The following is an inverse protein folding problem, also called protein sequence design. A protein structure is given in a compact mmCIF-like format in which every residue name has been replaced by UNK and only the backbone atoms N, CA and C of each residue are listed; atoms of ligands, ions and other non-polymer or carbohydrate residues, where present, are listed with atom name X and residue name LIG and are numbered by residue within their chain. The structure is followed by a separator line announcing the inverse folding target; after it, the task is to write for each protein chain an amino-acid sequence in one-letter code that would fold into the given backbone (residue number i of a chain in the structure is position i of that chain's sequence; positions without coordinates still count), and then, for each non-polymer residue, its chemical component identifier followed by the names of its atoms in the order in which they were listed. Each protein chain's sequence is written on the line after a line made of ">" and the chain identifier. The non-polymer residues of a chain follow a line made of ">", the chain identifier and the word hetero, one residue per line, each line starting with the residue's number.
data_IF_316487397666
#
_entry.id   IF_316487397666
#
_cell.length_a   1.000
_cell.length_b   1.000
_cell.length_c   1.000
_cell.angle_alpha   90.00
_cell.angle_beta   90.00
_cell.angle_gamma   90.00
#
_symmetry.space_group_name_H-M   'P 1'
#
loop_
_entity.id
_entity.type
_entity.pdbx_description
1 polymer ?
#
# COMPACT_ATOMS: atom_id res chain seq x y z
N UNK A 1 2.21 4.10 -9.68
CA UNK A 1 3.00 4.94 -9.64
C UNK A 1 2.87 5.36 -10.55
N UNK A 2 2.53 6.65 -11.22
CA UNK A 2 2.23 6.87 -12.43
C UNK A 2 3.93 8.39 -12.72
N UNK A 3 4.18 7.95 -13.65
CA UNK A 3 5.55 8.92 -14.16
C UNK A 3 5.29 9.28 -15.51
N UNK A 4 5.55 10.80 -15.45
CA UNK A 4 6.73 11.82 -15.14
C UNK A 4 5.47 12.17 -14.02
N UNK A 5 3.87 12.21 -14.10
CA UNK A 5 3.19 13.08 -13.34
C UNK A 5 3.38 13.34 -11.60
N UNK A 6 3.43 12.16 -11.05
CA UNK A 6 3.52 11.69 -9.25
C UNK A 6 5.47 12.31 -9.44
N UNK A 7 6.14 12.19 -10.15
CA UNK A 7 7.66 12.82 -9.96
C UNK A 7 7.51 14.75 -9.82
N UNK A 8 6.59 14.79 -11.14
CA UNK A 8 6.46 16.85 -11.00
C UNK A 8 5.79 16.97 -9.65
N UNK A 9 4.47 16.39 -9.55
CA UNK A 9 4.03 16.49 -8.44
C UNK A 9 4.70 16.85 -7.04
N UNK A 10 5.64 15.76 -6.93
CA UNK A 10 6.32 15.58 -5.57
C UNK A 10 7.55 17.07 -5.63
N UNK A 11 8.20 17.38 -6.59
CA UNK A 11 9.43 18.05 -6.55
C UNK A 11 8.68 19.95 -6.47
N UNK A 12 6.77 19.86 -6.86
CA UNK A 12 6.57 20.86 -6.20
C UNK A 12 6.06 21.31 -4.65
N UNK A 13 6.02 19.67 -4.02
CA UNK A 13 6.09 19.48 -2.47
C UNK A 13 7.05 20.37 -2.12
N UNK A 14 8.56 19.24 -2.61
CA UNK A 14 9.61 19.81 -1.61
C UNK A 14 10.05 20.90 -1.56
N UNK A 15 10.27 21.95 -1.02
CA UNK A 15 10.59 22.87 -0.83
C UNK A 15 11.62 23.18 0.27
N UNK A 16 12.82 23.56 -0.22
CA UNK A 16 14.16 23.36 0.29
C UNK A 16 14.69 22.11 -0.21
N UNK A 17 16.05 21.88 0.34
CA UNK A 17 16.96 20.83 0.50
C UNK A 17 16.89 20.64 1.73
N UNK A 18 15.60 19.21 2.35
CA UNK A 18 15.07 19.06 3.43
C UNK A 18 15.71 17.83 3.86
N UNK A 19 17.31 17.43 4.53
CA UNK A 19 17.63 16.19 3.98
C UNK A 19 16.74 15.39 4.42
N UNK A 20 15.80 15.15 5.60
CA UNK A 20 14.43 13.91 6.07
C UNK A 20 13.72 13.88 4.33
N UNK A 21 13.82 14.42 3.45
CA UNK A 21 12.67 13.82 2.69
C UNK A 21 13.22 13.10 1.19
N UNK A 22 13.27 12.43 0.98
CA UNK A 22 14.13 11.27 -0.54
C UNK A 22 13.03 11.15 -1.46
N UNK A 23 13.13 12.04 -2.63
CA UNK A 23 12.68 11.70 -3.83
C UNK A 23 13.02 10.52 -4.40
N UNK A 24 12.42 9.55 -4.78
CA UNK A 24 12.45 8.41 -5.57
C UNK A 24 12.28 8.69 -6.83
N UNK A 25 13.70 8.72 -7.81
CA UNK A 25 13.79 9.59 -9.08
C UNK A 25 14.03 8.52 -10.15
N UNK A 26 14.45 7.13 -9.80
CA UNK A 26 14.50 6.07 -10.96
C UNK A 26 13.27 5.67 -11.37
N UNK A 27 13.38 4.93 -12.38
CA UNK A 27 12.04 3.86 -12.94
C UNK A 27 12.24 2.52 -12.11
N UNK A 28 11.35 2.19 -11.23
CA UNK A 28 11.42 0.97 -10.54
C UNK A 28 10.91 -0.19 -11.14
N UNK A 29 10.76 -1.26 -11.57
CA UNK A 29 10.28 -2.17 -11.32
C UNK A 29 9.56 -3.23 -10.18
N UNK A 30 8.68 -3.37 -10.46
CA UNK A 30 7.68 -4.00 -9.34
C UNK A 30 8.38 -4.76 -8.21
N UNK A 31 9.45 -5.75 -8.47
CA UNK A 31 10.25 -6.30 -7.15
C UNK A 31 11.08 -5.39 -6.73
N UNK A 32 11.87 -4.26 -7.26
CA UNK A 32 12.69 -3.30 -6.66
C UNK A 32 11.88 -2.55 -5.55
N UNK A 33 10.59 -2.44 -6.23
CA UNK A 33 9.63 -0.96 -5.29
C UNK A 33 8.91 -2.15 -3.78
N UNK A 34 8.70 -3.09 -4.28
CA UNK A 34 8.36 -3.74 -3.22
C UNK A 34 9.39 -4.33 -2.41
N UNK A 35 10.72 -4.19 -2.78
CA UNK A 35 11.87 -4.49 -1.84
C UNK A 35 12.23 -2.77 -1.04
N UNK A 36 11.77 -1.60 -1.74
CA UNK A 36 11.67 -0.34 -0.91
C UNK A 36 10.45 -0.34 -0.19
N UNK A 37 9.56 -0.71 -0.59
CA UNK A 37 8.41 -0.79 0.49
C UNK A 37 8.88 -1.53 1.68
N UNK A 38 9.31 -2.32 1.76
CA UNK A 38 9.51 -3.45 2.70
C UNK A 38 10.23 -3.34 3.50
N UNK A 39 11.46 -2.06 3.67
CA UNK A 39 12.16 -1.82 4.31
C UNK A 39 11.79 -0.22 4.67
N UNK A 40 10.67 -0.32 4.70
CA UNK A 40 9.64 1.05 5.27
C UNK A 40 8.72 0.88 6.84
N UNK A 41 9.29 1.62 7.83
CA UNK A 41 8.15 1.14 9.12
C UNK A 41 6.32 1.85 8.72
N UNK A 42 6.26 2.51 8.05
CA UNK A 42 4.60 3.07 7.64
C UNK A 42 4.76 3.36 6.50
N UNK A 43 3.94 3.36 5.96
CA UNK A 43 3.20 3.79 4.25
C UNK A 43 2.00 4.30 4.15
N UNK A 44 1.94 5.85 4.13
CA UNK A 44 0.88 6.56 3.78
C UNK A 44 0.39 6.98 2.08
N UNK A 45 -0.45 6.35 2.10
CA UNK A 45 -1.02 6.42 0.87
C UNK A 45 -2.64 6.50 0.23
N UNK A 46 -2.89 6.90 -0.60
CA UNK A 46 -4.21 7.22 -1.55
C UNK A 46 -4.14 6.00 -2.50
N UNK A 47 -3.01 5.64 -3.16
CA UNK A 47 -3.25 4.70 -4.54
C UNK A 47 -3.01 2.96 -4.16
N UNK A 48 -3.97 2.43 -3.99
CA UNK A 48 -4.33 0.88 -4.36
C UNK A 48 -3.24 0.13 -4.29
N UNK A 49 -2.18 0.24 -5.62
CA UNK A 49 -1.13 -0.92 -5.60
C UNK A 49 -0.46 -0.47 -5.04
N UNK A 50 -0.17 0.50 -4.25
CA UNK A 50 1.04 1.46 -2.79
C UNK A 50 0.48 0.26 -1.48
N UNK A 51 -0.84 0.65 -1.59
CA UNK A 51 -1.28 0.13 -0.55
C UNK A 51 -1.22 -1.91 0.13
N UNK A 52 -1.32 -2.16 -1.39
CA UNK A 52 -1.34 -3.85 -1.79
C UNK A 52 0.13 -4.36 -1.48
N UNK A 53 1.10 -3.70 -1.99
CA UNK A 53 2.38 -4.21 -2.26
C UNK A 53 2.90 -4.07 -0.34
N UNK A 54 2.22 -2.48 0.37
CA UNK A 54 2.96 -2.48 1.56
C UNK A 54 2.38 -3.85 2.37
N UNK A 55 1.14 -3.94 2.37
CA UNK A 55 0.13 -5.10 3.00
C UNK A 55 0.94 -6.31 2.71
N UNK A 56 1.94 -6.19 1.61
CA UNK A 56 2.14 -7.66 1.17
C UNK A 56 3.75 -7.86 1.49
N UNK A 57 3.86 -6.92 2.03
CA UNK A 57 5.11 -6.82 2.40
C UNK A 57 5.42 -6.32 3.85
N UNK A 58 4.44 -6.80 4.86
CA UNK A 58 4.40 -6.49 6.26
C UNK A 58 4.32 -5.12 6.61
N UNK A 59 3.69 -4.34 5.69
CA UNK A 59 3.94 -2.71 6.30
C UNK A 59 2.47 -1.96 6.80
N UNK A 60 2.81 -2.07 8.15
CA UNK A 60 1.37 -0.56 8.24
C UNK A 60 0.84 0.38 7.50
N UNK A 61 -0.18 0.31 6.87
CA UNK A 61 -0.89 1.26 6.48
C UNK A 61 -1.45 2.79 6.65
N UNK A 62 -1.64 3.83 6.20
CA UNK A 62 -2.40 4.59 6.34
C UNK A 62 -3.18 5.11 4.99
N UNK A 63 -4.28 4.51 4.95
CA UNK A 63 -5.17 4.69 3.71
C UNK A 63 -5.66 6.12 3.84
N UNK A 64 -5.66 7.10 2.63
CA UNK A 64 -6.42 8.01 1.96
C UNK A 64 -7.30 7.73 1.36
N UNK A 65 -8.74 7.60 1.01
CA UNK A 65 -9.71 7.48 0.61
C UNK A 65 -9.94 8.45 -0.73
N UNK A 66 -10.31 8.31 -2.04
CA UNK A 66 -10.43 8.77 -3.07
C UNK A 66 -11.13 7.93 -4.53
N UNK A 67 -10.69 6.75 -4.15
CA UNK A 67 -11.96 6.04 -4.79
C UNK A 67 -12.76 4.65 -4.32
N UNK A 68 -13.37 4.47 -4.04
CA UNK A 68 -14.45 3.40 -3.52
C UNK A 68 -13.40 2.28 -3.88
N UNK A 69 -12.43 1.67 -4.49
CA UNK A 69 -11.69 0.45 -4.33
C UNK A 69 -10.54 0.57 -3.25
N UNK A 70 -10.20 1.87 -2.76
CA UNK A 70 -8.96 1.80 -1.55
C UNK A 70 -9.90 1.27 -0.35
N UNK A 71 -11.31 1.99 -0.35
CA UNK A 71 -12.21 1.62 1.11
C UNK A 71 -12.08 0.07 1.00
N UNK A 72 -12.62 -0.23 0.17
CA UNK A 72 -12.69 -2.01 -0.08
C UNK A 72 -11.41 -2.68 0.13
N UNK A 73 -10.69 -2.44 -0.27
CA UNK A 73 -9.11 -3.08 -0.04
C UNK A 73 -9.27 -2.91 1.44
N UNK A 74 -8.74 -2.06 1.78
CA UNK A 74 -8.56 -1.67 3.04
C UNK A 74 -9.66 -2.54 4.62
N UNK A 75 -11.21 -2.28 4.44
CA UNK A 75 -11.96 -3.42 4.80
C UNK A 75 -11.53 -4.64 4.85
N UNK A 76 -11.58 -4.81 3.56
CA UNK A 76 -10.59 -6.11 3.08
C UNK A 76 -9.67 -6.99 4.32
N UNK A 77 -8.86 -6.02 4.37
CA UNK A 77 -7.39 -6.48 5.12
C UNK A 77 -7.79 -5.83 6.90
N UNK A 78 -9.45 -5.92 7.14
CA UNK A 78 -9.47 -5.52 8.98
C UNK A 78 -9.02 -3.86 8.98
N UNK A 79 -8.42 -2.91 8.25
CA UNK A 79 -8.24 -1.71 7.84
C UNK A 79 -9.08 -0.51 7.53
N UNK A 80 -9.33 0.32 7.88
CA UNK A 80 -10.16 1.16 7.95
C UNK A 80 -9.19 3.00 7.38
N UNK A 81 -9.86 3.42 5.59
CA UNK A 81 -9.28 4.36 5.34
C UNK A 81 -9.62 5.73 6.64
N UNK A 82 -8.32 6.70 6.72
CA UNK A 82 -8.60 7.48 7.73
C UNK A 82 -9.55 8.70 7.34
N UNK A 83 -9.30 8.98 6.05
CA UNK A 83 -9.85 10.10 5.61
C UNK A 83 -10.29 10.18 4.28
N UNK A 84 -11.44 10.72 3.52
CA UNK A 84 -11.25 11.16 1.92
C UNK A 84 -10.35 12.14 1.95
N UNK A 85 -9.99 12.44 0.75
CA UNK A 85 -9.12 13.50 -0.23
C UNK A 85 -9.44 14.47 0.04
N UNK A 86 -11.08 15.00 -0.29
CA UNK A 86 -11.57 16.36 -0.44
C UNK A 86 -12.02 16.70 0.96
N UNK A 87 -11.71 15.94 2.00
CA UNK A 87 -12.07 16.16 3.79
C UNK A 87 -10.63 15.94 4.63
N UNK A 88 -9.25 16.39 3.91
CA UNK A 88 -8.04 15.68 4.20
C UNK A 88 -7.58 16.48 5.54
N UNK A 89 -7.74 15.93 6.92
CA UNK A 89 -7.31 16.01 7.97
C UNK A 89 -5.76 16.04 8.65
N UNK A 90 -5.07 17.09 8.43
CA UNK A 90 -3.35 16.65 8.23
C UNK A 90 -3.03 16.60 10.34
N UNK A 91 -4.07 17.01 10.93
CA UNK A 91 -3.19 17.11 12.89
C UNK A 91 -3.92 15.04 12.51
N UNK A 92 -5.18 14.70 12.42
CA UNK A 92 -5.30 13.07 12.21
C UNK A 92 -4.37 12.42 11.36
N UNK A 93 -4.14 12.59 10.32
CA UNK A 93 -3.05 11.70 9.67
C UNK A 93 -1.45 12.00 10.30
N UNK A 94 -0.83 13.33 10.77
CA UNK A 94 0.05 12.81 12.07
C UNK A 94 0.08 12.14 12.82
N UNK A 95 -1.54 12.00 13.72
CA UNK A 95 -1.27 11.45 15.07
C UNK A 95 -1.45 9.39 14.14
N UNK A 96 -2.04 9.88 13.50
CA UNK A 96 -2.49 8.21 13.43
C UNK A 96 -0.76 7.59 12.30
N UNK A 97 -0.10 7.89 12.02
CA UNK A 97 0.72 7.71 11.48
C UNK A 97 2.16 7.66 12.65
N UNK A 98 1.97 8.92 13.88
CA UNK A 98 3.38 8.42 14.69
C UNK A 98 2.47 7.73 15.40
N UNK A 99 1.12 7.37 16.15
CA UNK A 99 0.73 5.99 16.69
C UNK A 99 1.84 5.03 16.31
N UNK A 100 1.09 4.34 14.89
CA UNK A 100 1.57 3.02 14.00
C UNK A 100 2.99 3.18 13.92
N UNK A 101 3.83 4.06 14.24
CA UNK A 101 5.24 4.32 14.72
C UNK A 101 5.77 3.61 16.09
N UNK A 102 5.13 4.48 16.47
CA UNK A 102 5.44 3.66 18.19
C UNK A 102 5.04 2.43 18.66
N UNK A 103 3.70 1.40 18.13
CA UNK A 103 3.35 0.68 17.72
C UNK A 103 4.51 -0.32 17.52
N UNK A 104 4.38 -1.61 18.40
CA UNK A 104 5.91 -2.56 17.96
C UNK A 104 4.81 -3.40 16.86
N UNK A 105 6.06 -3.97 15.07
CA UNK A 105 5.87 -4.61 13.95
C UNK A 105 4.80 -6.00 14.80
N UNK A 106 5.34 -6.24 15.82
CA UNK A 106 5.27 -7.81 16.62
C UNK A 106 3.84 -8.31 16.80
N UNK A 107 3.02 -6.74 16.99
CA UNK A 107 1.59 -6.96 17.08
C UNK A 107 0.69 -7.28 16.17
N UNK A 108 0.99 -6.48 14.88
CA UNK A 108 -0.36 -6.68 13.86
C UNK A 108 -0.54 -7.84 13.15
N UNK A 109 -1.92 -8.33 13.43
CA UNK A 109 -2.54 -9.28 13.00
C UNK A 109 -2.37 -9.43 10.78
N UNK A 110 -1.76 -9.95 10.20
CA UNK A 110 -1.64 -10.29 8.93
C UNK A 110 -2.43 -11.38 8.33
N UNK A 111 -3.40 -12.23 9.23
CA UNK A 111 -4.49 -13.41 9.07
C UNK A 111 -4.75 -12.72 7.67
N UNK A 112 -5.85 -11.34 7.73
CA UNK A 112 -6.64 -11.16 6.65
C UNK A 112 -5.58 -10.59 5.20
N UNK A 113 -4.86 -10.45 5.39
CA UNK A 113 -3.96 -9.96 4.36
C UNK A 113 -3.82 -11.29 3.83
N UNK A 114 -3.00 -12.54 4.23
CA UNK A 114 -2.22 -13.71 4.48
C UNK A 114 -4.12 -14.74 3.55
N UNK A 115 -4.66 -14.11 3.88
CA UNK A 115 -6.16 -15.16 3.82
C UNK A 115 -6.78 -14.45 1.99
N UNK A 116 -6.02 -12.97 1.87
CA UNK A 116 -6.63 -12.21 0.18
C UNK A 116 -5.55 -13.20 -0.51
N UNK A 117 -4.36 -13.24 -0.05
CA UNK A 117 -3.09 -13.83 -0.84
C UNK A 117 -3.66 -14.95 -1.02
N UNK A 118 -4.31 -16.13 0.03
CA UNK A 118 -4.32 -17.38 -0.30
C UNK A 118 -5.44 -17.51 -1.23
N UNK A 119 -6.35 -16.89 -1.36
CA UNK A 119 -7.88 -16.36 -2.51
C UNK A 119 -7.36 -16.14 -3.45
N UNK A 120 -6.23 -15.30 -3.90
CA UNK A 120 -5.78 -14.69 -5.12
C UNK A 120 -5.46 -16.23 -6.08
N UNK A 121 -4.98 -16.81 -5.07
CA UNK A 121 -3.33 -17.78 -5.73
C UNK A 121 -5.33 -19.05 -6.40
N UNK A 122 -6.02 -19.33 -5.59
CA UNK A 122 -6.91 -20.44 -6.10
C UNK A 122 -7.56 -19.94 -7.51
N UNK A 123 -7.56 -19.02 -7.79
CA UNK A 123 -7.99 -18.54 -9.47
C UNK A 123 -7.12 -19.43 -10.24
N UNK A 124 -5.44 -18.80 -9.87
CA UNK A 124 -4.81 -19.78 -10.65
C UNK A 124 -4.77 -21.36 -10.61
N UNK A 125 -5.20 -22.11 -9.34
CA UNK A 125 -5.05 -23.81 -9.56
C UNK A 125 -6.02 -23.69 -10.06
N UNK A 126 -7.47 -23.13 -10.08
CA UNK A 126 -9.07 -23.36 -10.59
C UNK A 126 -8.63 -23.52 -12.36
N UNK A 127 -7.73 -22.87 -12.77
CA UNK A 127 -7.39 -22.31 -14.39
C UNK A 127 -6.49 -23.54 -14.40
N UNK A 128 -5.70 -24.18 -13.46
CA UNK A 128 -4.77 -25.35 -14.06
C UNK A 128 -5.80 -26.88 -13.86
N UNK A 129 -7.07 -27.24 -12.93
CA UNK A 129 -7.70 -28.19 -13.03
C UNK A 129 -8.39 -27.56 -14.38
N UNK A 130 -8.51 -26.71 -15.11
CA UNK A 130 -9.71 -26.88 -16.17
C UNK A 130 -8.76 -26.90 -17.35
N UNK A 131 -7.69 -26.44 -17.55
CA UNK A 131 -7.04 -26.86 -18.98
C UNK A 131 -6.26 -28.27 -18.52
N UNK A 132 -6.23 -29.18 -17.83
CA UNK A 132 -5.65 -30.63 -17.40
C UNK A 132 -6.97 -31.51 -17.27
N UNK A 133 -8.10 -31.02 -17.47
CA UNK A 133 -9.64 -32.04 -17.37
C UNK A 133 -9.86 -32.08 -19.38
N UNK A 134 -9.38 -30.86 -19.51
CA UNK A 134 -9.81 -30.62 -21.29
C UNK A 134 -8.75 -31.59 -22.08
N UNK A 135 -7.48 -31.69 -21.37
CA UNK A 135 -6.68 -33.42 -22.30
C UNK A 135 -7.28 -34.56 -22.30
N UNK A 136 -8.10 -34.95 -21.51
CA UNK A 136 -8.46 -36.70 -21.49
C UNK A 136 -10.31 -36.45 -21.98
#
# INVERSE_FOLDING_TARGET
>A
MQRPGDTIAARKIIKADNKRIFLLKGNYKVDELMSIIGNIDVLVGMRLHALIFASLMHVRVVGISYDPKVNHFLDSINEECLCNVSSLDAEKLYHKTYQLLEESTEEHDWSAVENLRHCSQKTIELLKQMINNREK
#
